data_IF_027917122991
#
_entry.id   IF_027917122991
#
_cell.length_a   1.000
_cell.length_b   1.000
_cell.length_c   1.000
_cell.angle_alpha   90.00
_cell.angle_beta   90.00
_cell.angle_gamma   90.00
#
_symmetry.space_group_name_H-M   'P 1'
#
loop_
_entity.id
_entity.type
_entity.pdbx_description
1 polymer ?
#
# COMPACT_ATOMS: atom_id res chain seq x y z
N UNK A 1 8.48 1.63 16.54
CA UNK A 1 8.37 2.25 15.52
C UNK A 1 9.58 3.21 15.35
N UNK A 2 10.29 2.97 13.85
CA UNK A 2 10.99 4.02 13.49
C UNK A 2 10.97 4.11 11.94
N UNK A 3 10.34 5.44 11.85
CA UNK A 3 10.35 5.97 10.35
C UNK A 3 9.86 7.17 10.13
N UNK A 4 10.38 7.24 8.60
CA UNK A 4 10.56 8.91 7.80
C UNK A 4 9.38 9.06 7.01
N UNK A 5 8.50 9.92 6.93
CA UNK A 5 7.50 10.01 5.79
C UNK A 5 7.44 11.63 5.67
N UNK A 6 7.22 11.64 4.19
CA UNK A 6 6.82 13.09 3.59
C UNK A 6 5.60 12.81 4.21
N UNK A 7 4.72 14.12 4.81
CA UNK A 7 3.40 14.46 5.32
C UNK A 7 2.91 16.09 5.38
N UNK A 8 1.46 15.90 5.13
CA UNK A 8 0.95 17.21 4.98
C UNK A 8 0.39 17.59 7.00
N UNK A 9 0.67 18.83 7.32
CA UNK A 9 -0.22 18.87 8.55
C UNK A 9 -1.64 18.46 8.50
N UNK A 10 -1.44 17.77 9.52
CA UNK A 10 -2.94 17.41 9.92
C UNK A 10 -3.06 16.25 9.39
N UNK A 11 -2.50 15.25 8.55
CA UNK A 11 -2.52 14.06 8.36
C UNK A 11 -1.65 12.92 8.80
N UNK A 12 -2.13 11.71 9.23
CA UNK A 12 -1.21 10.63 9.71
C UNK A 12 -0.12 10.12 9.17
N UNK A 13 0.86 9.82 9.01
CA UNK A 13 2.39 9.68 8.16
C UNK A 13 1.99 8.52 7.74
N UNK A 14 2.63 7.93 6.15
CA UNK A 14 2.33 6.99 5.61
C UNK A 14 1.31 7.31 4.07
N UNK A 15 1.08 8.52 4.06
CA UNK A 15 0.03 8.54 2.37
C UNK A 15 0.76 9.01 1.67
N UNK A 16 2.04 9.24 1.86
CA UNK A 16 2.65 9.95 0.62
C UNK A 16 3.96 9.10 -0.07
N UNK A 17 5.30 9.52 0.22
CA UNK A 17 6.26 8.89 0.45
C UNK A 17 7.00 8.29 1.81
N UNK A 18 7.38 7.46 1.91
CA UNK A 18 7.76 7.01 3.27
C UNK A 18 9.07 5.82 3.13
N UNK A 19 9.64 5.75 4.10
CA UNK A 19 10.74 4.38 4.55
C UNK A 19 10.39 4.13 6.03
N UNK A 20 10.69 2.94 6.63
CA UNK A 20 11.49 2.52 8.10
C UNK A 20 12.44 1.80 8.46
N UNK A 21 13.08 1.76 9.54
CA UNK A 21 14.04 1.23 9.92
C UNK A 21 14.35 -0.30 9.31
N UNK A 22 13.38 -1.03 9.14
CA UNK A 22 13.40 -2.12 8.64
C UNK A 22 13.32 -2.29 7.02
N UNK A 23 14.16 -1.11 6.36
CA UNK A 23 14.34 -1.44 4.83
C UNK A 23 13.10 -0.74 4.11
N UNK A 24 11.71 -0.98 4.21
CA UNK A 24 10.76 -0.70 3.41
C UNK A 24 11.00 0.84 2.90
N UNK A 25 10.81 1.04 1.83
CA UNK A 25 10.75 1.82 1.24
C UNK A 25 9.26 2.12 0.27
N UNK A 26 8.18 2.96 0.52
CA UNK A 26 7.29 3.14 -0.88
C UNK A 26 6.80 4.50 -1.10
N UNK A 27 6.13 4.50 -2.21
CA UNK A 27 5.09 5.76 -2.71
C UNK A 27 4.13 5.40 -2.79
N UNK A 28 3.05 6.56 -2.52
CA UNK A 28 1.56 6.23 -3.44
C UNK A 28 1.20 7.13 -4.04
N UNK A 29 0.00 6.42 -5.12
CA UNK A 29 -0.46 6.49 -6.21
C UNK A 29 -2.24 6.64 -5.37
N UNK A 30 -2.82 7.98 -5.03
CA UNK A 30 -4.17 7.97 -5.02
C UNK A 30 -4.62 7.27 -6.57
N UNK A 31 -5.80 6.51 -6.37
CA UNK A 31 -7.01 6.18 -7.68
C UNK A 31 -8.02 6.84 -7.36
N UNK A 32 -8.86 6.90 -8.11
CA UNK A 32 -10.17 7.36 -8.23
C UNK A 32 -10.93 6.37 -8.70
N UNK A 33 -11.54 5.71 -7.75
CA UNK A 33 -11.88 4.63 -7.63
C UNK A 33 -13.67 4.74 -7.94
N UNK A 34 -14.08 3.94 -8.52
CA UNK A 34 -15.46 3.64 -9.01
C UNK A 34 -16.29 3.60 -7.79
N UNK A 35 -15.75 2.46 -6.91
CA UNK A 35 -16.11 1.85 -6.03
C UNK A 35 -15.64 2.57 -4.27
N UNK A 36 -16.75 3.13 -3.93
CA UNK A 36 -16.57 3.69 -2.18
C UNK A 36 -17.15 2.77 -1.42
N UNK A 37 -16.37 2.38 0.16
CA UNK A 37 -17.21 1.71 0.68
C UNK A 37 -17.42 2.19 1.75
N UNK A 38 -18.36 2.49 2.68
CA UNK A 38 -18.60 3.53 4.32
C UNK A 38 -18.03 2.17 5.08
N UNK A 39 -17.81 2.65 6.44
CA UNK A 39 -17.45 1.99 7.14
C UNK A 39 -16.78 0.84 7.01
N UNK A 40 -16.01 0.96 6.36
CA UNK A 40 -14.58 0.36 6.01
C UNK A 40 -13.19 1.39 6.42
N UNK A 41 -11.98 0.78 6.39
CA UNK A 41 -10.26 1.23 6.90
C UNK A 41 -10.11 2.48 5.19
N UNK A 42 -10.50 3.68 5.75
CA UNK A 42 -9.45 4.37 4.85
C UNK A 42 -8.53 4.37 4.45
N UNK A 43 -8.00 4.41 3.06
CA UNK A 43 -6.29 3.63 2.90
C UNK A 43 -5.19 4.45 3.71
N UNK A 44 -5.56 6.08 4.44
CA UNK A 44 -4.69 6.48 5.10
C UNK A 44 -4.15 5.73 6.35
N UNK A 45 -4.93 5.02 7.00
CA UNK A 45 -5.00 4.33 8.11
C UNK A 45 -4.32 2.89 7.98
N UNK A 46 -4.53 2.59 6.92
CA UNK A 46 -4.03 0.69 6.44
C UNK A 46 -2.40 1.44 5.98
N UNK A 47 -2.06 2.32 4.98
CA UNK A 47 -1.36 3.08 4.76
C UNK A 47 -0.12 3.75 5.90
N UNK A 48 -0.64 3.86 6.77
CA UNK A 48 -0.03 4.38 8.37
C UNK A 48 0.87 2.88 8.75
N UNK A 49 -0.39 1.98 9.20
CA UNK A 49 0.21 0.73 9.23
C UNK A 49 1.42 -0.01 8.53
N UNK A 50 1.00 0.48 7.30
CA UNK A 50 2.16 -0.18 6.50
C UNK A 50 3.68 0.25 7.16
N UNK A 51 3.77 1.12 7.87
CA UNK A 51 5.28 1.78 7.84
C UNK A 51 5.38 0.86 9.48
N UNK A 52 4.84 -0.26 9.89
CA UNK A 52 4.96 -0.85 11.12
C UNK A 52 5.49 -2.39 10.36
N UNK A 53 5.68 -2.55 9.22
CA UNK A 53 5.93 -3.80 8.52
C UNK A 53 7.22 -3.72 8.04
N UNK A 54 7.54 -5.12 8.72
CA UNK A 54 9.16 -5.89 8.59
C UNK A 54 9.58 -6.78 7.50
N UNK A 55 8.82 -6.69 6.98
CA UNK A 55 8.82 -7.64 5.63
C UNK A 55 7.61 -7.67 4.83
N UNK A 56 8.06 -8.80 3.51
CA UNK A 56 6.67 -8.67 2.06
C UNK A 56 5.16 -8.85 3.01
N UNK A 57 5.40 -10.27 3.24
CA UNK A 57 4.60 -10.71 4.23
C UNK A 57 3.68 -9.87 4.96
N UNK A 58 4.20 -9.28 6.04
CA UNK A 58 3.68 -7.97 6.96
C UNK A 58 3.24 -7.22 6.26
N UNK A 59 3.59 -6.26 4.86
CA UNK A 59 3.26 -5.74 4.02
C UNK A 59 1.86 -6.45 3.56
N UNK A 60 1.96 -6.96 2.72
CA UNK A 60 0.43 -8.23 2.44
C UNK A 60 -0.57 -8.27 3.31
N UNK A 61 -0.06 -8.60 4.44
CA UNK A 61 -1.20 -8.89 5.52
C UNK A 61 -2.08 -7.40 6.04
N UNK A 62 -1.37 -6.99 5.99
CA UNK A 62 -1.50 -5.33 6.10
C UNK A 62 -2.36 -4.77 4.95
N UNK A 63 -2.09 -4.78 3.97
CA UNK A 63 -2.86 -4.54 3.07
C UNK A 63 -4.14 -4.77 2.33
N UNK A 64 -4.20 -6.40 2.90
CA UNK A 64 -5.24 -7.22 3.03
C UNK A 64 -6.44 -6.29 3.99
N UNK A 65 -5.79 -5.64 5.14
CA UNK A 65 -6.77 -5.90 6.13
C UNK A 65 -7.90 -6.44 6.80
N UNK A 66 -7.91 -7.72 7.15
CA UNK A 66 -8.54 -9.18 6.89
C UNK A 66 -9.49 -8.51 8.06
N UNK A 67 -10.31 -8.62 8.14
CA UNK A 67 -11.63 -8.12 9.41
C UNK A 67 -12.16 -6.81 8.88
N UNK A 68 -12.08 -6.43 7.99
CA UNK A 68 -12.41 -4.68 7.41
C UNK A 68 -12.39 -4.78 5.76
N UNK A 69 -11.01 -4.33 6.05
CA UNK A 69 -10.89 -4.04 4.06
C UNK A 69 -11.18 -2.71 3.85
N UNK A 70 -10.46 -2.45 2.89
CA UNK A 70 -10.54 -0.73 2.36
C UNK A 70 -11.43 0.03 1.82
N UNK A 71 -11.83 1.36 2.42
CA UNK A 71 -12.40 1.99 2.09
C UNK A 71 -12.45 2.74 0.80
N UNK A 72 -11.63 2.79 0.29
CA UNK A 72 -11.00 3.60 -0.96
C UNK A 72 -9.61 2.83 -1.39
N UNK A 73 -9.47 3.53 -2.77
CA UNK A 73 -8.46 3.26 -3.16
C UNK A 73 -7.02 3.22 -3.53
N UNK A 74 -5.83 3.12 -3.61
CA UNK A 74 -4.59 3.71 -3.25
C UNK A 74 -3.75 2.41 -4.36
N UNK A 75 -2.62 3.18 -5.07
CA UNK A 75 -1.25 2.08 -5.71
C UNK A 75 -0.30 2.32 -4.42
N UNK A 76 0.60 1.52 -4.44
CA UNK A 76 1.61 1.46 -3.58
C UNK A 76 3.18 0.82 -4.46
N UNK A 77 3.53 1.30 -4.66
CA UNK A 77 4.91 1.33 -4.81
C UNK A 77 5.99 0.73 -3.87
N UNK A 78 6.66 -0.55 -3.08
CA UNK A 78 7.25 -0.70 -2.67
C UNK A 78 8.46 -1.74 -2.94
N UNK A 79 9.03 -1.64 -2.17
CA UNK A 79 10.12 -2.83 -1.68
C UNK A 79 10.91 -2.88 -0.12
N UNK A 80 11.53 -3.77 0.52
CA UNK A 80 12.33 -4.17 1.34
C UNK A 80 13.35 -4.26 0.93
N UNK A 81 14.33 -3.18 1.14
CA UNK A 81 16.25 -3.21 0.61
C UNK A 81 16.83 -4.76 1.37
N UNK A 82 16.69 -5.19 2.53
CA UNK A 82 16.88 -6.31 2.69
C UNK A 82 16.45 -7.90 2.13
N UNK A 83 15.72 -8.04 1.70
CA UNK A 83 14.83 -8.70 0.96
C UNK A 83 15.67 -9.50 -0.37
N UNK A 84 15.91 -10.78 0.24
CA UNK A 84 16.54 -11.62 -0.51
C UNK A 84 16.36 -12.10 -2.13
N UNK A 85 15.20 -12.20 -1.75
CA UNK A 85 14.64 -11.77 -3.39
C UNK A 85 14.70 -10.75 -4.64
N UNK A 86 15.02 -9.06 -3.42
CA UNK A 86 15.57 -8.08 -4.23
C UNK A 86 14.32 -7.69 -5.46
N UNK A 87 12.91 -7.94 -4.91
CA UNK A 87 11.96 -7.36 -6.06
C UNK A 87 11.01 -6.12 -5.09
N UNK A 88 10.68 -5.44 -6.30
CA UNK A 88 9.83 -4.19 -6.08
C UNK A 88 8.58 -4.88 -6.71
N UNK A 89 7.44 -4.52 -5.73
CA UNK A 89 5.98 -4.58 -5.76
C UNK A 89 5.12 -3.28 -6.17
N UNK A 90 4.41 -3.39 -7.41
CA UNK A 90 3.07 -2.44 -7.30
C UNK A 90 2.02 -3.09 -6.82
N UNK A 91 1.33 -2.54 -5.62
CA UNK A 91 -0.03 -3.50 -5.05
C UNK A 91 -1.21 -2.21 -5.64
N UNK A 92 -2.09 -2.51 -6.26
CA UNK A 92 -3.37 -1.74 -6.29
C UNK A 92 -4.04 -2.22 -5.21
N UNK A 93 -4.31 -0.96 -4.29
CA UNK A 93 -5.16 -1.79 -3.19
C UNK A 93 -6.31 -0.98 -3.32
N UNK A 94 -8.05 -1.45 -3.38
CA UNK A 94 -9.00 -1.50 -3.22
C UNK A 94 -10.04 -1.44 -2.70
N UNK A 95 -11.84 -1.35 -2.49
CA UNK A 95 -12.66 -1.81 -1.91
C UNK A 95 -13.12 -3.33 -2.40
N UNK A 96 -13.32 -4.49 -1.44
CA UNK A 96 -13.54 -5.36 -1.56
C UNK A 96 -14.53 -5.63 -2.91
N UNK A 97 -15.34 -5.52 -4.25
CA UNK A 97 -16.06 -5.63 -5.28
C UNK A 97 -17.39 -6.58 -4.54
N UNK A 98 -16.73 -7.42 -3.94
CA UNK A 98 -17.69 -8.30 -3.20
C UNK A 98 -18.02 -8.26 -2.21
N UNK A 99 -18.60 -7.14 -1.40
CA UNK A 99 -18.37 -6.60 0.20
C UNK A 99 -17.42 -7.73 0.85
N UNK A 100 -16.34 -8.22 0.59
CA UNK A 100 -15.57 -8.99 2.04
C UNK A 100 -14.98 -7.88 2.84
N UNK A 101 -14.71 -8.68 3.99
CA UNK A 101 -14.30 -8.34 4.97
C UNK A 101 -13.01 -8.16 5.08
N UNK A 102 -12.12 -7.44 3.64
CA UNK A 102 -10.52 -7.52 3.28
C UNK A 102 -10.67 -6.44 1.96
N UNK A 103 -9.38 -5.88 1.64
CA UNK A 103 -8.97 -5.71 0.54
C UNK A 103 -9.24 -5.94 -0.73
N UNK A 104 -9.54 -6.03 -1.64
CA UNK A 104 -9.28 -6.33 -3.16
C UNK A 104 -7.23 -5.80 -3.51
N UNK A 105 -6.78 -7.01 -3.75
CA UNK A 105 -5.18 -6.48 -4.09
C UNK A 105 -5.33 -7.13 -5.24
N UNK A 106 -4.29 -6.06 -6.35
CA UNK A 106 -3.80 -6.67 -7.35
C UNK A 106 -2.40 -6.52 -7.34
N UNK A 107 -0.92 -7.27 -7.64
CA UNK A 107 -0.19 -7.24 -7.12
C UNK A 107 0.87 -7.08 -8.38
N UNK A 108 1.87 -6.68 -8.78
CA UNK A 108 2.14 -6.77 -10.00
C UNK A 108 3.79 -7.05 -9.25
N UNK A 109 4.44 -8.16 -9.54
CA UNK A 109 5.74 -8.22 -9.33
C UNK A 109 6.56 -7.67 -10.24
N UNK A 110 7.85 -6.70 -9.49
CA UNK A 110 8.95 -5.81 -10.80
C UNK A 110 10.40 -6.51 -10.24
N UNK A 111 11.12 -7.21 -11.05
CA UNK A 111 12.02 -7.97 -11.18
C UNK A 111 13.49 -7.12 -10.95
N UNK A 112 14.03 -7.37 -10.62
CA UNK A 112 15.85 -6.52 -10.39
C UNK A 112 15.92 -6.34 -12.40
N UNK A 113 15.86 -4.72 -12.54
CA UNK A 113 16.10 -4.58 -14.08
C UNK A 113 15.24 -3.92 -14.48
N UNK A 114 13.92 -4.17 -14.27
CA UNK A 114 12.56 -4.01 -14.77
C UNK A 114 12.27 -2.37 -14.31
N UNK A 115 11.50 -1.57 -14.49
CA UNK A 115 11.34 -0.66 -14.21
C UNK A 115 9.73 -0.71 -14.37
N UNK A 116 9.18 -0.27 -13.44
CA UNK A 116 7.41 0.17 -13.14
C UNK A 116 7.26 1.88 -12.87
N UNK A 117 6.57 2.29 -13.36
CA UNK A 117 5.36 3.54 -13.24
C UNK A 117 3.95 3.72 -13.01
N UNK A 118 3.42 4.14 -12.44
CA UNK A 118 1.99 3.97 -11.90
C UNK A 118 1.34 5.51 -11.52
N UNK A 119 0.41 5.87 -12.24
CA UNK A 119 -0.36 6.92 -11.71
C UNK A 119 -1.85 6.70 -11.05
N UNK A 120 -2.70 7.62 -11.75
CA UNK A 120 -4.12 7.84 -10.65
C UNK A 120 -4.94 7.23 -11.01
N UNK A 121 -4.55 6.14 -11.77
CA UNK A 121 -5.72 5.22 -12.17
C UNK A 121 -5.21 3.80 -12.07
N UNK A 122 -6.44 2.88 -12.27
CA UNK A 122 -6.24 1.24 -12.05
C UNK A 122 -5.31 0.99 -13.36
N UNK A 123 -4.21 -0.13 -13.20
CA UNK A 123 -3.48 -0.75 -14.66
C UNK A 123 -4.96 -1.69 -15.34
N UNK A 124 -4.73 -1.63 -16.20
CA UNK A 124 -5.83 -2.44 -17.35
C UNK A 124 -5.44 -4.10 -17.51
#
# INVERSE_FOLDING_TARGET
>A
EHFMSLCYAGHLPGYTMSHNHHGLVFSINTISAELLRSGKTPRHFITRALLATSNVDDAFRVLTDAGVGAADACSINFSFLGDPRQMFYNVEMAPSPERKNESHLNIKEVPMGACNFHVNQFDR
#
